data_IF_332590495973
#
_entry.id   IF_332590495973
#
_cell.length_a   1.000
_cell.length_b   1.000
_cell.length_c   1.000
_cell.angle_alpha   90.00
_cell.angle_beta   90.00
_cell.angle_gamma   90.00
#
_symmetry.space_group_name_H-M   'P 1'
#
loop_
_entity.id
_entity.type
_entity.pdbx_description
1 polymer ?
#
# COMPACT_ATOMS: atom_id res chain seq x y z
N UNK A 1 -8.27 4.55 9.77
CA UNK A 1 -9.09 3.37 10.32
C UNK A 1 -7.63 2.54 9.86
N UNK A 2 -7.46 2.11 8.14
CA UNK A 2 -6.33 1.50 8.45
C UNK A 2 -5.10 1.10 9.30
N UNK A 3 -4.79 2.53 9.61
CA UNK A 3 -3.60 1.91 10.96
C UNK A 3 -4.05 1.86 12.20
N UNK A 4 -5.65 1.47 12.56
CA UNK A 4 -5.96 0.48 13.60
C UNK A 4 -5.50 -0.66 13.57
N UNK A 5 -5.63 -1.49 12.66
CA UNK A 5 -5.52 -2.86 12.44
C UNK A 5 -3.67 -3.40 12.49
N UNK A 6 -3.14 -2.28 12.35
CA UNK A 6 -1.40 -2.13 12.59
C UNK A 6 -1.09 -2.06 13.97
N UNK A 7 -0.73 -3.17 14.49
CA UNK A 7 -1.21 -3.55 15.78
C UNK A 7 0.40 -3.80 16.59
N UNK A 8 0.99 -3.37 17.93
CA UNK A 8 2.09 -3.62 18.09
C UNK A 8 2.78 -4.67 17.74
N UNK A 9 4.18 -5.15 17.70
CA UNK A 9 4.91 -6.41 17.34
C UNK A 9 4.19 -7.13 15.87
N UNK A 10 3.50 -6.14 14.80
CA UNK A 10 3.86 -6.70 13.53
C UNK A 10 4.90 -6.50 12.63
N UNK A 11 4.56 -7.30 11.55
CA UNK A 11 6.21 -6.27 10.42
C UNK A 11 4.58 -6.06 9.33
N UNK A 12 5.14 -4.73 8.93
CA UNK A 12 4.30 -4.36 7.68
C UNK A 12 5.61 -3.74 6.20
N UNK A 13 5.16 -3.74 5.38
CA UNK A 13 5.59 -3.08 4.18
C UNK A 13 5.05 -1.85 4.07
N UNK A 14 5.48 -0.96 3.70
CA UNK A 14 4.94 0.20 3.19
C UNK A 14 5.53 0.57 1.97
N UNK A 15 4.71 0.81 0.62
CA UNK A 15 5.40 1.12 -0.53
C UNK A 15 5.48 2.82 -0.52
N UNK A 16 6.50 3.48 -1.48
CA UNK A 16 6.46 4.90 -1.67
C UNK A 16 5.85 5.83 -1.96
N UNK A 17 4.63 5.89 -1.35
CA UNK A 17 2.74 6.34 -1.90
C UNK A 17 3.00 7.28 -0.80
N UNK A 18 2.33 8.57 -1.00
CA UNK A 18 1.97 9.57 0.11
C UNK A 18 1.02 8.65 1.21
N UNK A 19 0.17 7.81 0.45
CA UNK A 19 -0.85 7.49 1.54
C UNK A 19 0.00 6.57 2.20
N UNK A 20 0.88 5.43 1.72
CA UNK A 20 1.95 5.08 2.57
C UNK A 20 2.98 5.63 3.64
N UNK A 21 3.38 7.26 3.62
CA UNK A 21 3.77 8.09 4.44
C UNK A 21 2.77 8.34 5.32
N UNK A 22 1.50 8.82 4.67
CA UNK A 22 0.62 9.14 5.58
C UNK A 22 0.02 8.05 6.95
N UNK A 23 0.31 7.13 6.73
CA UNK A 23 0.33 5.93 7.62
C UNK A 23 1.63 5.99 8.26
N UNK A 24 2.18 5.67 7.68
CA UNK A 24 3.95 5.80 8.89
C UNK A 24 3.89 6.82 9.37
N UNK A 25 3.29 8.03 9.57
CA UNK A 25 3.24 9.23 10.43
C UNK A 25 2.19 8.65 11.55
N UNK A 26 1.05 7.92 11.26
CA UNK A 26 0.17 7.47 12.14
C UNK A 26 0.62 6.24 12.96
N UNK A 27 1.58 5.41 12.76
CA UNK A 27 2.32 4.56 13.05
C UNK A 27 3.29 4.31 13.88
N UNK A 28 4.04 5.36 14.05
CA UNK A 28 5.52 5.93 14.70
C UNK A 28 5.41 5.52 16.13
N UNK A 29 4.40 5.64 16.88
CA UNK A 29 4.48 5.49 18.34
C UNK A 29 3.92 4.07 18.70
N UNK A 30 3.79 3.38 17.83
CA UNK A 30 3.88 1.71 17.57
C UNK A 30 5.23 0.69 18.58
N UNK A 31 4.82 -0.48 19.13
CA UNK A 31 6.24 -0.83 19.98
C UNK A 31 6.51 -1.79 19.42
N UNK A 32 7.60 -2.60 18.80
CA UNK A 32 7.91 -3.56 18.61
C UNK A 32 7.79 -3.98 16.96
N UNK A 33 7.48 -2.49 16.03
CA UNK A 33 6.84 -2.95 14.89
C UNK A 33 7.87 -2.85 14.09
N UNK A 34 8.04 -3.91 12.67
CA UNK A 34 9.25 -4.09 12.32
C UNK A 34 8.66 -3.59 10.93
N UNK A 35 9.35 -1.89 10.52
CA UNK A 35 8.90 -1.66 8.92
C UNK A 35 9.57 -2.12 7.86
N UNK A 36 9.52 -2.29 6.57
CA UNK A 36 10.05 -2.72 5.50
C UNK A 36 9.65 -1.81 4.29
N UNK A 37 10.67 -0.93 3.86
CA UNK A 37 9.73 0.14 2.61
C UNK A 37 10.52 0.51 1.42
N UNK A 38 10.39 0.83 0.78
CA UNK A 38 11.25 1.37 -0.62
C UNK A 38 11.10 3.16 -0.94
N UNK A 39 10.52 3.85 0.67
CA UNK A 39 10.42 5.21 0.55
C UNK A 39 11.30 6.52 1.02
N UNK A 40 12.17 6.42 0.57
CA UNK A 40 13.50 7.54 1.74
C UNK A 40 12.59 8.91 2.16
N UNK A 41 10.87 8.91 1.99
CA UNK A 41 10.28 9.83 2.41
C UNK A 41 10.11 9.15 4.36
N UNK A 42 9.44 8.22 3.94
CA UNK A 42 8.96 6.80 5.12
C UNK A 42 10.22 6.94 5.91
N UNK A 43 11.24 6.53 5.42
CA UNK A 43 12.82 6.14 6.42
C UNK A 43 13.03 7.74 7.08
N UNK A 44 13.27 8.55 6.46
CA UNK A 44 13.20 10.26 7.07
C UNK A 44 12.37 10.39 7.96
N UNK A 45 10.92 10.04 7.63
CA UNK A 45 9.71 10.73 9.03
C UNK A 45 9.84 9.30 10.21
N UNK A 46 10.73 8.99 9.64
CA UNK A 46 10.55 7.50 11.22
C UNK A 46 12.10 7.44 11.71
N UNK A 47 12.83 7.98 11.22
CA UNK A 47 14.48 7.64 11.33
C UNK A 47 14.42 8.10 13.41
N UNK A 48 14.17 8.50 14.01
CA UNK A 48 13.84 9.18 15.56
C UNK A 48 12.93 8.30 16.10
N UNK A 49 11.93 7.50 15.04
CA UNK A 49 10.91 6.82 16.13
C UNK A 49 12.35 5.10 16.93
N UNK A 50 11.96 5.17 18.39
CA UNK A 50 12.78 4.77 19.07
C UNK A 50 12.53 3.01 19.69
N UNK A 51 10.65 3.16 19.06
CA UNK A 51 10.09 1.88 18.69
C UNK A 51 10.33 0.91 17.72
N UNK A 52 10.71 1.37 16.48
CA UNK A 52 10.68 0.33 15.72
C UNK A 52 11.99 0.25 14.74
N UNK A 53 11.77 -1.51 14.37
CA UNK A 53 12.88 -1.94 13.54
C UNK A 53 12.67 -1.13 12.09
N UNK A 54 13.28 -0.17 11.21
CA UNK A 54 12.74 -0.03 9.86
C UNK A 54 14.15 -0.47 8.83
N UNK A 55 13.98 -1.26 7.77
CA UNK A 55 14.46 -1.61 6.63
C UNK A 55 14.30 -1.18 5.94
N UNK A 56 15.23 -0.32 4.88
CA UNK A 56 15.38 0.11 3.78
C UNK A 56 16.08 -0.89 2.52
N UNK A 57 14.76 -0.79 1.74
CA UNK A 57 15.25 -1.82 0.19
C UNK A 57 16.62 -1.59 -0.08
N UNK A 58 16.92 -0.48 -0.31
CA UNK A 58 17.86 -0.41 -1.35
C UNK A 58 17.81 -0.34 -2.55
N UNK A 59 18.61 -0.09 -3.60
CA UNK A 59 18.71 -0.53 -4.94
C UNK A 59 18.60 1.13 -5.27
N UNK A 60 18.00 1.41 -6.51
CA UNK A 60 18.57 2.37 -7.49
C UNK A 60 17.35 3.85 -6.90
N UNK A 61 17.62 4.85 -6.61
CA UNK A 61 16.72 6.33 -6.49
C UNK A 61 16.02 6.80 -7.46
N UNK A 62 14.71 6.40 -7.53
CA UNK A 62 13.91 6.74 -9.01
C UNK A 62 14.17 8.50 -9.54
N UNK A 63 13.98 8.40 -10.51
CA UNK A 63 14.35 10.04 -11.08
C UNK A 63 13.37 10.98 -10.15
N UNK A 64 12.04 10.53 -10.53
CA UNK A 64 10.72 11.75 -10.30
C UNK A 64 10.13 11.03 -9.10
N UNK A 65 11.07 10.51 -8.15
CA UNK A 65 10.50 10.13 -6.62
C UNK A 65 11.20 9.61 -5.72
N UNK A 66 10.99 9.90 -4.40
CA UNK A 66 11.99 9.53 -3.71
C UNK A 66 11.58 8.09 -3.54
N UNK A 67 12.01 6.96 -4.30
CA UNK A 67 11.58 5.79 -4.08
C UNK A 67 12.65 5.20 -4.47
N UNK A 68 13.31 3.61 -4.21
CA UNK A 68 14.05 2.70 -3.80
C UNK A 68 13.49 2.04 -4.92
N UNK A 69 13.91 1.91 -6.13
CA UNK A 69 13.66 0.86 -6.97
C UNK A 69 14.54 -0.17 -7.62
N UNK A 70 14.14 -0.66 -8.67
CA UNK A 70 14.99 -1.94 -9.20
C UNK A 70 15.39 -3.39 -8.06
N UNK A 71 15.76 -4.32 -9.56
CA UNK A 71 16.33 -5.52 -9.41
C UNK A 71 16.97 -6.20 -7.24
N UNK A 72 17.76 -4.93 -7.32
CA UNK A 72 17.95 -4.65 -5.73
C UNK A 72 16.85 -4.46 -4.86
N UNK A 73 16.32 -3.57 -4.98
CA UNK A 73 15.56 -3.44 -4.08
C UNK A 73 13.92 -4.73 -3.97
N UNK A 74 13.46 -5.48 -5.11
CA UNK A 74 12.86 -6.00 -4.92
C UNK A 74 13.46 -7.45 -4.68
N UNK A 75 14.57 -7.52 -5.34
CA UNK A 75 15.42 -8.58 -4.03
C UNK A 75 15.51 -8.78 -2.78
N UNK A 76 15.47 -7.21 -2.03
CA UNK A 76 15.94 -7.15 -0.62
C UNK A 76 14.48 -7.40 0.18
N UNK A 77 13.99 -6.89 -0.81
CA UNK A 77 11.88 -7.40 0.04
C UNK A 77 11.53 -8.38 0.13
N UNK A 78 11.83 -8.92 -0.77
CA UNK A 78 11.29 -10.62 -0.97
C UNK A 78 12.10 -11.83 -0.07
N UNK A 79 13.41 -11.08 0.58
CA UNK A 79 13.96 -11.74 1.39
C UNK A 79 13.11 -11.88 2.50
N UNK A 80 12.08 -11.28 3.25
CA UNK A 80 10.95 -10.99 3.84
C UNK A 80 9.92 -11.44 3.61
N UNK A 81 8.93 -11.28 4.46
CA UNK A 81 7.41 -12.20 4.88
C UNK A 81 7.36 -11.55 5.79
N UNK A 82 6.48 -10.75 5.69
CA UNK A 82 5.55 -9.80 6.82
C UNK A 82 3.90 -10.16 6.92
N UNK A 83 3.56 -9.17 8.03
CA UNK A 83 1.99 -9.69 8.62
C UNK A 83 1.21 -8.58 7.00
N UNK A 84 1.15 -7.67 6.81
CA UNK A 84 0.82 -6.83 6.09
C UNK A 84 1.18 -6.20 5.11
N UNK A 85 0.91 -6.19 4.19
CA UNK A 85 1.96 -5.21 2.84
C UNK A 85 0.90 -4.10 2.26
N UNK A 86 1.06 -2.88 2.58
CA UNK A 86 0.44 -1.80 2.21
C UNK A 86 0.57 -0.93 1.45
N UNK A 87 0.19 -1.00 0.18
CA UNK A 87 0.64 -0.38 -1.28
C UNK A 87 -0.83 0.79 -1.76
N UNK A 88 -0.62 1.95 -2.42
CA UNK A 88 -1.01 2.26 -2.88
C UNK A 88 -1.05 2.10 -4.95
N UNK A 89 -1.61 2.75 -5.91
CA UNK A 89 -1.60 2.73 -7.11
C UNK A 89 -1.44 4.01 -7.82
N UNK A 90 -1.62 4.48 -8.99
CA UNK A 90 -2.22 6.01 -9.32
C UNK A 90 -3.50 5.52 -10.30
N UNK A 91 -3.81 4.36 -10.32
CA UNK A 91 -5.29 4.39 -11.35
C UNK A 91 -5.70 2.83 -10.39
N UNK A 92 -7.08 2.58 -10.76
CA UNK A 92 -7.63 1.96 -10.23
C UNK A 92 -8.92 1.47 -10.92
N UNK A 93 -9.03 0.46 -11.79
CA UNK A 93 -10.25 -0.04 -12.81
C UNK A 93 -11.05 -1.52 -12.80
N UNK A 94 -11.79 -0.83 -12.36
CA UNK A 94 -12.81 -2.31 -12.18
C UNK A 94 -12.33 -3.49 -12.97
N UNK A 95 -11.85 -3.54 -14.43
CA UNK A 95 -11.76 -4.75 -15.10
C UNK A 95 -10.25 -5.19 -14.51
N UNK A 96 -9.20 -3.63 -15.40
CA UNK A 96 -8.27 -3.78 -15.85
C UNK A 96 -7.04 -3.71 -14.22
N UNK A 97 -8.19 -3.45 -13.02
CA UNK A 97 -6.98 -3.57 -12.08
C UNK A 97 -6.69 -2.42 -11.02
N UNK A 98 -5.15 -2.55 -10.63
CA UNK A 98 -5.03 -1.32 -10.29
C UNK A 98 -3.89 -1.61 -11.04
N UNK A 99 -3.04 -0.38 -11.17
CA UNK A 99 -2.24 -0.02 -12.34
C UNK A 99 -1.19 1.63 -11.55
N UNK A 100 0.10 1.54 -12.20
CA UNK A 100 1.23 2.42 -11.82
C UNK A 100 1.75 2.89 -13.05
N UNK A 101 2.29 4.79 -12.99
CA UNK A 101 3.27 4.90 -13.96
C UNK A 101 4.18 4.39 -14.61
N UNK A 102 5.44 3.87 -13.96
CA UNK A 102 6.33 3.33 -13.50
C UNK A 102 6.44 1.77 -13.50
N UNK A 103 7.02 1.53 -14.27
CA UNK A 103 7.21 -0.30 -14.28
C UNK A 103 8.26 -0.63 -13.43
N UNK A 104 8.78 -0.19 -12.93
CA UNK A 104 9.86 -0.27 -11.61
C UNK A 104 8.98 -0.39 -10.34
N UNK A 105 8.02 0.79 -10.11
CA UNK A 105 7.31 0.91 -9.35
C UNK A 105 6.13 -0.17 -9.21
N UNK A 106 5.65 -0.31 -10.31
CA UNK A 106 4.80 -1.55 -10.42
C UNK A 106 5.84 -3.16 -10.15
N UNK A 107 6.87 -3.12 -10.49
CA UNK A 107 7.11 -4.46 -10.00
C UNK A 107 7.63 -5.09 -8.16
N UNK A 108 8.29 -3.06 -7.98
CA UNK A 108 8.25 -3.43 -6.18
C UNK A 108 7.38 -3.80 -5.63
N UNK A 109 6.27 -3.58 -5.81
CA UNK A 109 4.40 -3.45 -5.58
C UNK A 109 3.95 -4.81 -5.55
N UNK A 110 4.25 -5.24 -6.83
CA UNK A 110 4.13 -7.14 -6.90
C UNK A 110 4.57 -7.97 -6.04
N UNK A 111 6.23 -7.81 -5.76
CA UNK A 111 7.03 -7.93 -5.09
C UNK A 111 6.63 -8.19 -3.74
N UNK A 112 6.07 -6.39 -3.07
CA UNK A 112 5.22 -6.44 -1.60
C UNK A 112 4.31 -6.95 -1.46
N UNK A 113 3.25 -7.47 -2.47
CA UNK A 113 2.23 -7.98 -2.53
C UNK A 113 2.44 -9.80 -2.21
N UNK A 114 3.17 -10.21 -2.62
CA UNK A 114 3.62 -11.56 -2.66
C UNK A 114 4.65 -12.18 -1.47
N UNK A 115 5.01 -11.09 -0.62
CA UNK A 115 5.57 -11.29 0.86
C UNK A 115 4.98 -10.60 1.91
N UNK A 116 3.85 -11.69 1.83
CA UNK A 116 3.02 -11.01 3.13
C UNK A 116 1.71 -12.23 3.05
N UNK A 117 1.18 -11.79 4.49
CA UNK A 117 -0.14 -12.55 4.62
C UNK A 117 -1.25 -12.08 4.29
N UNK A 118 -1.25 -9.98 4.55
CA UNK A 118 -2.23 -9.93 4.27
C UNK A 118 -2.39 -8.61 3.01
N UNK A 119 -2.66 -8.65 2.32
CA UNK A 119 -2.39 -7.95 1.12
C UNK A 119 -3.47 -6.91 0.98
N UNK A 120 -3.06 -5.08 1.78
CA UNK A 120 -3.75 -4.20 1.51
C UNK A 120 -3.52 -2.93 -0.03
N UNK A 121 -4.70 -2.62 -0.68
CA UNK A 121 -4.64 -1.38 -1.36
C UNK A 121 -4.98 -0.49 -0.61
N UNK A 122 -4.59 0.52 -0.28
CA UNK A 122 -5.05 1.91 0.69
C UNK A 122 -5.04 2.76 -1.28
N UNK A 123 -6.02 3.32 -1.45
CA UNK A 123 -6.59 4.12 -2.95
C UNK A 123 -8.04 4.96 -2.86
N UNK A 124 -7.28 6.33 -2.35
CA UNK A 124 -8.32 7.50 -2.63
C UNK A 124 -9.23 7.37 -3.82
N UNK A 125 -10.50 7.39 -3.64
CA UNK A 125 -11.73 7.51 -4.66
C UNK A 125 -11.33 8.42 -6.24
N UNK A 126 -10.27 9.14 -6.13
CA UNK A 126 -9.93 10.12 -7.27
C UNK A 126 -9.08 8.86 -7.79
N UNK A 127 -8.65 7.72 -7.79
CA UNK A 127 -7.95 7.06 -8.68
C UNK A 127 -8.90 5.83 -9.30
N UNK A 128 -9.99 5.80 -8.86
CA UNK A 128 -11.19 4.65 -9.61
C UNK A 128 -11.80 5.14 -10.87
N UNK A 129 -11.72 4.33 -11.89
CA UNK A 129 -12.35 4.39 -12.81
C UNK A 129 -10.81 4.85 -13.81
N UNK A 130 -9.66 5.18 -13.11
CA UNK A 130 -8.03 5.39 -13.90
C UNK A 130 -7.59 4.57 -14.00
N UNK A 131 -6.75 4.50 -15.47
CA UNK A 131 -6.02 3.40 -15.86
C UNK A 131 -4.39 4.18 -16.30
N UNK A 132 -3.38 3.68 -15.34
CA UNK A 132 -2.00 3.88 -15.46
C UNK A 132 -1.49 3.13 -16.24
N UNK A 133 -0.31 2.92 -17.25
CA UNK A 133 0.74 2.54 -17.89
C UNK A 133 0.84 1.26 -17.31
N UNK A 134 1.37 1.07 -16.29
CA UNK A 134 1.64 -0.94 -15.50
C UNK A 134 1.08 -1.25 -14.60
N UNK A 135 -0.07 -2.64 -15.55
CA UNK A 135 -0.74 -3.20 -14.37
C UNK A 135 0.16 -3.97 -13.19
N UNK A 136 0.01 -3.72 -11.75
CA UNK A 136 0.54 -4.01 -10.46
C UNK A 136 -0.07 -5.22 -10.25
N UNK A 137 -1.60 -5.34 -10.54
CA UNK A 137 -2.80 -6.31 -10.23
C UNK A 137 -3.87 -6.18 -10.10
N UNK A 138 -5.17 -7.27 -9.67
CA UNK A 138 -6.29 -7.47 -9.98
C UNK A 138 -6.54 -7.36 -8.72
N UNK A 139 -8.06 -7.36 -8.55
CA UNK A 139 -9.22 -7.79 -7.48
C UNK A 139 -7.90 -9.22 -6.75
N UNK A 140 -8.01 -10.01 -7.41
CA UNK A 140 -7.60 -11.23 -6.69
C UNK A 140 -6.35 -11.23 -5.93
N UNK A 141 -5.66 -9.99 -6.31
CA UNK A 141 -4.20 -9.88 -5.57
C UNK A 141 -4.38 -9.38 -4.15
N UNK A 142 -5.59 -9.09 -3.95
CA UNK A 142 -5.48 -8.28 -2.42
C UNK A 142 -6.42 -8.44 -1.46
N UNK A 143 -6.67 -8.60 -0.34
CA UNK A 143 -7.75 -8.78 0.56
C UNK A 143 -8.29 -7.59 1.11
N UNK A 144 -7.84 -6.32 1.22
CA UNK A 144 -8.14 -5.60 1.80
C UNK A 144 -8.04 -4.06 0.85
N UNK A 145 -9.05 -3.25 0.71
CA UNK A 145 -8.91 -2.03 0.05
C UNK A 145 -9.62 -1.13 1.40
N UNK A 146 -8.69 -0.06 1.41
CA UNK A 146 -9.50 1.18 2.30
C UNK A 146 -9.29 2.30 1.35
N UNK A 147 -10.59 2.99 1.31
CA UNK A 147 -10.41 4.27 0.57
C UNK A 147 -11.19 5.38 1.42
N UNK A 148 -11.17 6.45 0.97
CA UNK A 148 -11.77 7.70 1.43
C UNK A 148 -13.43 7.85 1.56
N UNK A 149 -13.93 7.55 0.81
CA UNK A 149 -15.27 6.94 0.65
C UNK A 149 -15.91 5.99 0.29
N UNK A 150 -17.19 5.99 0.20
CA UNK A 150 -18.28 4.80 0.45
C UNK A 150 -17.92 4.60 -1.05
N UNK A 151 -17.54 3.14 -1.29
CA UNK A 151 -17.65 2.94 -2.77
C UNK A 151 -18.76 2.86 -3.58
N UNK A 152 -19.01 2.69 -5.12
CA UNK A 152 -20.58 3.18 -5.56
C UNK A 152 -20.70 1.44 -5.68
N UNK A 153 -22.27 1.32 -5.71
CA UNK A 153 -22.84 0.00 -5.91
C UNK A 153 -22.07 -0.72 -6.79
N UNK A 154 -21.95 -0.66 -8.24
CA UNK A 154 -20.93 -1.51 -8.93
C UNK A 154 -19.61 -2.28 -8.31
N UNK A 155 -18.38 -0.62 -8.08
CA UNK A 155 -17.60 -1.61 -7.16
C UNK A 155 -17.57 -2.52 -5.68
N UNK A 156 -19.00 -2.32 -5.27
CA UNK A 156 -19.22 -2.69 -3.67
C UNK A 156 -19.13 -4.42 -4.14
N UNK A 157 -20.71 -4.18 -5.22
CA UNK A 157 -20.76 -6.07 -5.77
C UNK A 157 -19.48 -6.73 -6.21
N UNK A 158 -18.56 -5.54 -6.49
CA UNK A 158 -17.13 -6.17 -7.61
C UNK A 158 -16.52 -6.91 -6.09
N UNK A 159 -16.08 -6.45 -5.22
CA UNK A 159 -15.72 -5.96 -3.72
C UNK A 159 -16.07 -7.58 -3.32
N UNK A 160 -17.44 -7.74 -3.15
CA UNK A 160 -18.03 -9.09 -2.50
C UNK A 160 -17.74 -10.03 -3.24
N UNK A 161 -18.05 -10.16 -4.88
CA UNK A 161 -17.75 -11.36 -5.74
C UNK A 161 -15.97 -11.78 -5.41
N UNK A 162 -15.18 -10.52 -5.30
CA UNK A 162 -14.08 -11.27 -5.52
C UNK A 162 -13.19 -11.66 -3.61
N UNK A 163 -14.41 -11.22 -2.88
CA UNK A 163 -14.51 -12.00 -1.07
C UNK A 163 -12.86 -10.96 -0.38
N UNK A 164 -13.01 -9.12 -1.35
CA UNK A 164 -11.94 -8.34 -0.50
C UNK A 164 -12.85 -7.81 -0.12
N UNK A 165 -12.21 -7.49 1.43
CA UNK A 165 -12.78 -6.43 2.29
C UNK A 165 -12.48 -4.95 1.79
N UNK A 166 -13.52 -4.28 2.01
CA UNK A 166 -13.52 -3.02 1.83
C UNK A 166 -14.11 -2.46 2.88
N UNK A 167 -12.86 -0.99 3.01
CA UNK A 167 -12.97 -0.18 4.62
C UNK A 167 -12.85 1.22 4.59
N UNK A 168 -13.84 1.96 4.70
CA UNK A 168 -14.05 3.65 4.18
C UNK A 168 -14.41 3.96 5.91
N UNK A 169 -14.26 5.19 6.33
CA UNK A 169 -14.77 6.05 7.21
C UNK A 169 -16.66 6.09 7.19
N UNK A 170 -17.17 5.57 8.49
CA UNK A 170 -18.07 5.73 8.84
C UNK A 170 -19.42 7.04 8.36
N UNK A 171 -18.65 8.69 8.21
CA UNK A 171 -18.76 9.38 8.24
C UNK A 171 -18.90 9.68 6.62
N UNK A 172 -18.25 8.56 5.77
CA UNK A 172 -18.46 9.07 4.08
C UNK A 172 -19.87 8.22 3.47
N UNK A 173 -20.89 7.74 4.79
CA UNK A 173 -21.79 7.49 3.96
C UNK A 173 -23.18 9.03 4.01
N UNK A 174 -22.75 9.84 4.38
CA UNK A 174 -23.06 10.96 4.67
C UNK A 174 -22.87 11.63 3.21
N UNK A 175 -21.71 11.94 2.77
CA UNK A 175 -21.32 12.45 1.64
C UNK A 175 -21.82 12.29 0.27
N UNK A 176 -22.37 10.50 0.12
CA UNK A 176 -22.58 10.36 -1.46
C UNK A 176 -24.05 10.30 -1.34
N UNK A 177 -25.19 10.88 -0.36
CA UNK A 177 -26.32 11.40 -0.88
C UNK A 177 -26.86 12.78 -1.16
#
# INVERSE_FOLDING_TARGET
MLFRSITDNMSVMLDCSSTALFIARRIKDRKNLTIITNSLEILIELKDAKNLKIFSSGGLLGEDSFALVGNQADRMISEFHVNASIISCKGFDIDKGFTDSHDMHASTKRVMLENCDTRVLAVDSSKFNHIAFNVVGTLSDIDVIVTDVKPPKEWAERFEKAKVECLYPADAEEAAK
#
